data_IF_984233509488
#
_entry.id   IF_984233509488
#
_cell.length_a   1.000
_cell.length_b   1.000
_cell.length_c   1.000
_cell.angle_alpha   90.00
_cell.angle_beta   90.00
_cell.angle_gamma   90.00
#
_symmetry.space_group_name_H-M   'P 1'
#
loop_
_entity.id
_entity.type
_entity.pdbx_description
1 polymer ?
#
# COMPACT_ATOMS: atom_id res chain seq x y z
N UNK A 1 11.27 -17.60 -4.16
CA UNK A 1 10.70 -16.95 -3.06
C UNK A 1 12.44 -16.59 -2.51
N UNK A 2 12.60 -15.40 -1.85
CA UNK A 2 14.11 -14.33 -2.14
C UNK A 2 14.34 -15.22 -1.01
N UNK A 3 16.24 -16.19 -1.51
CA UNK A 3 16.72 -16.60 -0.46
C UNK A 3 17.21 -16.67 0.86
N UNK A 4 17.41 -14.88 0.94
CA UNK A 4 16.99 -14.37 2.30
C UNK A 4 16.34 -12.61 2.58
N UNK A 5 16.32 -12.84 3.43
CA UNK A 5 15.37 -11.44 3.90
C UNK A 5 16.10 -10.31 4.09
N UNK A 6 15.86 -9.20 3.35
CA UNK A 6 17.09 -8.22 3.51
C UNK A 6 17.16 -7.52 4.91
N UNK A 7 18.46 -6.90 5.17
CA UNK A 7 18.61 -6.22 6.00
C UNK A 7 16.93 -4.87 6.37
N UNK A 8 16.96 -4.76 7.33
CA UNK A 8 15.46 -3.56 7.29
C UNK A 8 14.27 -3.54 6.98
N UNK A 9 14.31 -5.03 7.29
CA UNK A 9 12.81 -6.28 7.72
C UNK A 9 12.48 -7.10 8.40
N UNK A 10 11.22 -7.40 8.82
CA UNK A 10 10.88 -7.86 9.89
C UNK A 10 11.64 -9.35 9.46
N UNK A 11 12.49 -9.93 10.98
CA UNK A 11 13.36 -11.04 10.51
C UNK A 11 14.53 -10.71 10.01
N UNK A 12 14.68 -9.77 10.07
CA UNK A 12 16.64 -9.40 9.68
C UNK A 12 16.85 -7.82 10.07
N UNK A 13 16.37 -8.00 11.33
CA UNK A 13 16.80 -6.39 11.82
C UNK A 13 18.63 -6.16 12.23
N UNK A 14 18.98 -5.35 12.40
CA UNK A 14 20.34 -5.10 13.39
C UNK A 14 19.63 -4.30 14.36
N UNK A 15 20.68 -4.61 15.63
CA UNK A 15 20.39 -4.16 16.96
C UNK A 15 19.87 -1.87 16.92
N UNK A 16 20.48 -1.74 16.24
CA UNK A 16 20.32 -0.48 15.58
C UNK A 16 19.04 0.07 15.15
N UNK A 17 19.07 -0.94 14.30
CA UNK A 17 17.57 -1.08 13.54
C UNK A 17 16.38 -1.05 14.44
N UNK A 18 16.34 -2.64 14.97
CA UNK A 18 15.55 -2.70 15.76
C UNK A 18 15.16 -1.61 17.26
N UNK A 19 16.19 -0.94 17.73
CA UNK A 19 16.14 0.40 18.75
C UNK A 19 15.54 1.60 17.79
N UNK A 20 15.75 1.88 16.55
CA UNK A 20 15.07 2.72 15.53
C UNK A 20 13.56 2.62 15.50
N UNK A 21 13.15 0.93 15.68
CA UNK A 21 11.60 0.92 15.48
C UNK A 21 11.13 0.62 16.85
N UNK A 22 11.74 0.60 18.18
CA UNK A 22 11.01 0.92 18.83
C UNK A 22 11.08 2.35 19.23
N UNK A 23 12.21 3.06 19.22
CA UNK A 23 11.68 4.57 19.11
C UNK A 23 10.35 5.26 18.33
N UNK A 24 10.44 4.65 17.29
CA UNK A 24 9.33 5.22 16.33
C UNK A 24 8.29 4.74 16.64
N UNK A 25 8.24 3.39 17.09
CA UNK A 25 6.28 3.14 18.32
C UNK A 25 6.49 4.25 19.50
N UNK A 26 7.37 4.22 20.08
CA UNK A 26 6.95 5.09 21.28
C UNK A 26 6.92 6.40 20.70
N UNK A 27 7.38 7.14 19.86
CA UNK A 27 7.03 8.17 19.70
C UNK A 27 5.72 8.54 18.76
N UNK A 28 5.03 7.06 18.18
CA UNK A 28 3.82 7.55 17.60
C UNK A 28 2.85 6.70 18.58
N UNK A 29 3.29 6.22 19.83
CA UNK A 29 2.24 6.30 21.10
C UNK A 29 2.22 7.15 21.78
N UNK A 30 3.10 7.88 22.03
CA UNK A 30 3.09 9.68 22.72
C UNK A 30 2.20 10.48 21.86
N UNK A 31 1.93 10.12 20.45
CA UNK A 31 1.15 11.36 19.66
C UNK A 31 -0.29 10.60 19.64
N UNK A 32 -0.06 9.42 19.99
CA UNK A 32 -2.13 8.88 19.92
C UNK A 32 -2.20 8.57 21.62
N UNK A 33 -1.34 9.68 22.28
CA UNK A 33 -1.82 9.55 23.92
C UNK A 33 -1.68 7.99 24.65
N UNK A 34 -1.40 7.24 24.27
CA UNK A 34 -1.18 5.73 24.45
C UNK A 34 0.36 5.50 25.91
N UNK A 35 0.93 6.42 25.91
CA UNK A 35 2.06 6.44 26.20
C UNK A 35 1.74 8.05 26.86
N UNK A 36 2.66 8.21 28.31
CA UNK A 36 2.35 9.46 29.17
C UNK A 36 3.93 10.33 28.45
N UNK A 37 4.02 11.78 28.30
CA UNK A 37 4.98 12.07 27.88
C UNK A 37 6.21 12.32 29.77
N UNK A 38 7.47 11.60 29.79
CA UNK A 38 7.99 11.41 30.32
C UNK A 38 8.34 12.87 31.00
N UNK A 39 8.54 13.94 30.32
CA UNK A 39 8.67 15.25 31.07
C UNK A 39 7.67 15.72 32.47
N UNK A 40 7.12 15.08 32.93
CA UNK A 40 7.01 15.08 34.59
C UNK A 40 7.64 14.23 35.76
N UNK A 41 8.73 13.81 35.20
CA UNK A 41 9.63 13.86 36.20
C UNK A 41 10.85 14.33 36.30
N UNK A 42 10.74 15.60 36.49
CA UNK A 42 11.97 16.53 37.22
C UNK A 42 11.01 17.82 37.04
N UNK A 43 10.23 17.70 38.84
CA UNK A 43 10.07 18.80 39.58
C UNK A 43 9.52 18.51 41.09
N UNK A 44 10.45 17.49 41.46
CA UNK A 44 9.97 17.53 43.12
C UNK A 44 11.20 18.46 44.00
N UNK A 45 11.16 19.46 43.95
CA UNK A 45 12.03 20.29 45.66
C UNK A 45 11.08 22.02 45.31
N UNK A 46 10.57 22.42 46.40
CA UNK A 46 10.53 23.32 47.10
C UNK A 46 8.91 24.02 46.82
N UNK A 47 8.40 25.01 48.01
CA UNK A 47 7.39 24.58 48.58
C UNK A 47 6.86 26.50 48.87
N UNK A 48 5.56 26.38 49.36
CA UNK A 48 4.97 27.51 49.32
C UNK A 48 3.81 28.40 48.47
N UNK A 49 2.92 28.72 48.94
CA UNK A 49 2.07 30.34 48.78
C UNK A 49 0.80 30.28 47.82
N UNK A 50 -0.67 30.04 48.53
CA UNK A 50 -1.56 30.72 48.22
C UNK A 50 -2.59 30.96 46.96
N UNK A 51 -3.87 29.76 46.74
CA UNK A 51 -5.08 30.18 46.41
C UNK A 51 -5.30 31.19 45.06
N UNK A 52 -6.15 30.44 43.88
CA UNK A 52 -7.17 30.67 43.13
C UNK A 52 -7.58 32.27 42.26
N UNK A 53 -8.34 31.87 41.50
CA UNK A 53 -9.14 31.22 40.69
C UNK A 53 -8.47 31.24 39.23
N UNK A 54 -9.27 29.98 38.31
CA UNK A 54 -9.89 29.68 37.56
C UNK A 54 -9.64 30.63 36.00
N UNK A 55 -8.44 29.91 35.01
CA UNK A 55 -8.51 29.59 34.03
C UNK A 55 -9.00 28.62 32.69
N UNK A 56 -10.13 28.89 31.85
CA UNK A 56 -9.96 28.29 30.84
C UNK A 56 -8.93 27.54 30.08
N UNK A 57 -9.64 26.57 29.70
CA UNK A 57 -8.71 25.29 28.87
C UNK A 57 -7.29 25.42 27.80
N UNK A 58 -6.76 25.59 27.92
CA UNK A 58 -5.22 25.76 27.35
C UNK A 58 -4.65 24.93 26.72
N UNK A 59 -4.88 24.84 25.44
CA UNK A 59 -4.86 24.09 24.14
C UNK A 59 -3.42 23.50 24.31
N UNK A 60 -3.03 22.08 24.60
CA UNK A 60 -1.99 21.48 24.90
C UNK A 60 -0.88 21.53 23.21
N UNK A 61 -0.06 22.28 23.30
CA UNK A 61 0.86 22.57 22.20
C UNK A 61 2.13 21.59 22.24
N UNK A 62 2.08 20.33 21.67
CA UNK A 62 2.81 19.37 21.82
C UNK A 62 4.21 19.72 21.36
N UNK A 63 5.25 19.30 22.13
CA UNK A 63 6.43 19.89 22.47
C UNK A 63 7.37 18.77 21.42
N UNK A 64 7.41 18.52 20.55
CA UNK A 64 7.77 17.37 19.72
C UNK A 64 9.48 18.04 19.08
N UNK A 65 9.85 19.32 19.26
CA UNK A 65 10.64 20.11 19.04
C UNK A 65 11.44 20.63 19.87
N UNK A 66 11.44 20.61 20.65
CA UNK A 66 12.57 21.33 21.97
C UNK A 66 13.32 20.61 22.97
N UNK A 67 14.47 19.82 22.30
CA UNK A 67 15.75 19.34 23.47
C UNK A 67 16.88 19.75 22.39
N UNK A 68 16.87 21.06 22.24
CA UNK A 68 18.52 21.14 21.96
C UNK A 68 18.69 22.78 22.33
N UNK A 69 19.34 23.16 23.47
CA UNK A 69 19.50 24.45 23.99
C UNK A 69 20.62 25.02 23.08
N UNK A 70 20.84 26.16 22.96
CA UNK A 70 21.83 27.38 22.59
C UNK A 70 22.94 26.65 21.46
N UNK A 71 22.83 26.28 20.94
CA UNK A 71 23.70 26.58 19.03
C UNK A 71 22.57 26.83 18.22
N UNK A 72 22.92 28.58 17.69
CA UNK A 72 21.97 28.59 16.18
C UNK A 72 22.43 27.81 14.86
N UNK A 73 21.53 27.02 15.43
CA UNK A 73 21.20 25.38 14.40
C UNK A 73 21.41 25.64 13.13
N UNK A 74 22.74 25.48 12.71
CA UNK A 74 22.60 25.04 11.11
C UNK A 74 21.64 24.66 10.50
N UNK A 75 20.67 23.72 11.58
CA UNK A 75 19.94 22.34 11.10
C UNK A 75 18.38 22.85 10.47
N UNK A 76 18.20 24.42 10.94
CA UNK A 76 17.26 24.90 10.37
C UNK A 76 17.00 25.75 8.98
N UNK A 77 17.94 25.11 8.42
CA UNK A 77 18.12 25.66 6.75
C UNK A 77 18.38 24.40 5.83
N UNK A 78 18.68 23.20 6.69
CA UNK A 78 18.77 21.62 5.85
C UNK A 78 17.15 21.35 5.78
N UNK A 79 16.71 21.30 6.72
CA UNK A 79 15.13 20.72 6.75
C UNK A 79 14.37 21.19 5.66
N UNK A 80 14.63 21.98 5.46
CA UNK A 80 13.90 22.76 3.81
C UNK A 80 14.20 21.83 2.78
N UNK A 81 15.41 21.27 2.54
CA UNK A 81 15.48 20.69 1.15
C UNK A 81 14.36 18.83 0.86
N UNK A 82 13.89 18.24 2.05
CA UNK A 82 13.02 17.45 2.13
C UNK A 82 11.74 17.14 2.49
N UNK A 83 11.33 18.16 2.37
CA UNK A 83 9.82 18.41 2.24
C UNK A 83 9.18 18.40 0.92
N UNK A 84 9.35 17.64 -0.04
CA UNK A 84 8.93 18.02 -1.91
C UNK A 84 7.41 17.64 -1.62
N UNK A 85 6.76 17.49 -0.63
CA UNK A 85 5.49 16.97 -0.38
C UNK A 85 4.58 17.87 0.25
N UNK A 86 5.37 18.78 1.24
CA UNK A 86 4.94 19.62 2.25
C UNK A 86 4.50 18.68 3.35
N UNK A 87 4.65 17.57 3.29
CA UNK A 87 4.18 16.74 4.44
C UNK A 87 4.32 17.46 5.64
N UNK A 88 5.69 17.76 6.28
CA UNK A 88 5.68 18.92 7.55
C UNK A 88 4.71 19.39 7.93
N UNK A 89 3.91 20.32 6.80
CA UNK A 89 3.00 21.29 7.23
C UNK A 89 2.03 20.82 7.35
N UNK A 90 1.29 19.19 6.40
CA UNK A 90 0.33 18.51 6.40
C UNK A 90 0.97 17.49 8.09
N UNK A 91 1.52 16.87 8.18
CA UNK A 91 1.23 16.84 9.63
C UNK A 91 0.72 17.34 10.90
N UNK A 92 1.43 18.88 10.86
CA UNK A 92 0.79 19.49 11.85
C UNK A 92 -0.67 20.08 11.73
N UNK A 93 -0.97 20.08 10.43
CA UNK A 93 -2.45 20.26 10.10
C UNK A 93 -2.92 19.08 10.69
N UNK A 94 -2.37 18.02 10.53
CA UNK A 94 -3.24 16.88 11.39
C UNK A 94 -3.22 16.71 12.56
N UNK A 95 -2.20 16.78 13.55
CA UNK A 95 -2.05 17.24 14.90
C UNK A 95 -2.64 18.05 15.29
N UNK A 96 -3.48 19.49 14.37
CA UNK A 96 -4.40 20.68 15.55
C UNK A 96 -6.05 20.00 14.42
N UNK A 97 -6.16 19.11 14.23
CA UNK A 97 -7.93 18.60 13.76
C UNK A 97 -8.01 17.54 13.90
N UNK A 98 -7.64 16.47 13.93
CA UNK A 98 -7.50 15.03 14.61
C UNK A 98 -7.08 14.92 16.14
N UNK A 99 -8.15 13.81 16.94
CA UNK A 99 -7.83 13.35 17.97
C UNK A 99 -6.00 12.39 18.20
N UNK A 100 -5.81 12.18 19.09
CA UNK A 100 -4.71 10.96 19.44
C UNK A 100 -5.38 10.02 18.90
N UNK A 101 -6.75 9.87 20.00
CA UNK A 101 -7.28 8.60 19.31
C UNK A 101 -7.76 8.03 17.77
N UNK A 102 -8.37 8.98 17.27
CA UNK A 102 -8.51 9.22 15.44
C UNK A 102 -6.81 8.82 14.89
N UNK A 103 -6.43 9.43 15.42
CA UNK A 103 -4.69 8.96 14.52
C UNK A 103 -4.77 7.96 14.86
N UNK A 104 -4.30 7.25 15.99
CA UNK A 104 -4.74 5.44 16.53
C UNK A 104 -5.42 4.96 15.67
N UNK A 105 -6.95 4.73 15.26
CA UNK A 105 -7.52 4.29 14.61
C UNK A 105 -7.19 4.36 13.19
N UNK A 106 -6.81 5.66 12.86
CA UNK A 106 -6.28 5.36 11.35
C UNK A 106 -5.45 4.88 11.09
N UNK A 107 -4.47 4.62 11.93
CA UNK A 107 -3.03 3.61 11.68
C UNK A 107 -3.59 2.46 11.53
N UNK A 108 -4.59 2.13 12.61
CA UNK A 108 -4.99 0.49 12.96
C UNK A 108 -6.02 -0.12 11.44
N UNK A 109 -6.24 1.20 10.78
CA UNK A 109 -7.09 0.73 9.71
C UNK A 109 -6.26 0.55 8.51
N UNK A 110 -5.13 1.22 8.31
CA UNK A 110 -4.12 0.84 7.27
C UNK A 110 -3.34 -0.14 7.43
N UNK A 111 -3.46 -0.70 8.48
CA UNK A 111 -2.44 -1.84 8.65
C UNK A 111 -2.63 -3.09 7.81
N UNK A 112 -4.23 -3.66 7.54
CA UNK A 112 -5.05 -4.64 7.20
C UNK A 112 -4.30 -5.92 7.69
N UNK A 113 -4.01 -6.09 6.49
CA UNK A 113 -3.10 -7.90 6.48
C UNK A 113 -1.80 -7.52 6.85
N UNK A 114 -1.47 -6.47 6.43
CA UNK A 114 0.28 -6.58 6.99
C UNK A 114 1.17 -6.74 8.36
N UNK A 115 1.91 -7.09 8.42
CA UNK A 115 2.59 -6.98 10.16
C UNK A 115 2.38 -5.73 9.72
N UNK A 116 2.19 -5.10 11.31
CA UNK A 116 2.51 -3.70 12.24
C UNK A 116 3.93 -2.67 12.31
N UNK A 117 5.26 -4.25 12.41
CA UNK A 117 6.04 -3.42 12.62
C UNK A 117 6.78 -3.43 10.66
N UNK A 118 6.51 -4.46 9.98
CA UNK A 118 6.95 -3.90 8.46
C UNK A 118 6.38 -2.84 7.85
N UNK A 119 4.83 -2.63 8.41
CA UNK A 119 4.28 -0.99 7.81
C UNK A 119 5.17 0.21 8.44
N UNK A 120 5.71 0.15 10.04
CA UNK A 120 6.73 1.16 10.63
C UNK A 120 7.82 1.16 9.77
N UNK A 121 8.51 0.17 9.46
CA UNK A 121 9.69 -0.11 8.73
C UNK A 121 9.95 0.55 7.69
N UNK A 122 8.70 0.36 6.79
CA UNK A 122 8.84 0.75 5.10
C UNK A 122 9.08 2.51 5.53
N UNK A 123 8.29 3.38 6.66
CA UNK A 123 9.12 4.47 6.82
C UNK A 123 10.16 4.89 7.51
N UNK A 124 10.60 4.21 8.00
CA UNK A 124 12.04 4.15 8.71
C UNK A 124 13.04 4.09 7.83
N UNK A 125 13.00 3.04 6.52
CA UNK A 125 13.92 2.93 5.38
C UNK A 125 13.70 4.16 4.22
N UNK A 126 12.85 4.47 4.04
CA UNK A 126 12.19 5.46 3.26
C UNK A 126 12.90 6.59 3.71
N UNK A 127 13.09 7.21 4.83
CA UNK A 127 13.97 7.90 5.71
C UNK A 127 14.99 7.63 6.30
N UNK A 128 15.96 6.64 5.92
CA UNK A 128 17.48 6.26 6.19
C UNK A 128 17.41 6.59 7.69
N UNK A 129 16.10 5.85 8.43
CA UNK A 129 16.02 5.55 9.96
C UNK A 129 16.19 6.65 10.65
N UNK A 130 16.03 7.92 9.90
CA UNK A 130 15.64 9.53 10.84
C UNK A 130 14.03 8.97 11.31
N UNK A 131 13.80 8.48 12.50
CA UNK A 131 12.61 8.37 13.42
C UNK A 131 11.50 9.79 13.09
N UNK A 132 11.75 11.10 13.53
CA UNK A 132 10.73 12.08 13.06
C UNK A 132 10.33 12.34 11.93
N UNK A 133 11.64 12.50 10.57
CA UNK A 133 10.69 12.35 9.59
C UNK A 133 10.35 10.98 9.17
N UNK A 134 10.57 9.89 9.74
CA UNK A 134 9.68 8.69 9.36
C UNK A 134 8.32 8.89 9.90
N UNK A 135 8.07 9.40 11.36
CA UNK A 135 6.56 9.75 11.73
C UNK A 135 6.31 10.96 10.90
N UNK A 136 6.46 11.61 10.89
CA UNK A 136 6.01 12.84 9.72
C UNK A 136 5.73 12.30 8.64
N UNK A 137 6.16 11.35 8.08
CA UNK A 137 5.85 11.06 6.21
C UNK A 137 5.00 9.99 6.77
N UNK A 138 4.52 9.24 7.78
CA UNK A 138 3.68 8.22 8.49
C UNK A 138 2.25 8.80 8.83
N UNK A 139 2.40 9.74 9.60
CA UNK A 139 1.15 10.14 9.72
C UNK A 139 0.37 11.54 8.61
N UNK A 140 1.24 12.23 7.95
CA UNK A 140 0.86 12.29 6.56
C UNK A 140 0.65 11.68 5.53
N UNK A 141 0.97 10.28 5.05
CA UNK A 141 0.31 9.50 4.57
C UNK A 141 -0.96 8.92 5.21
N UNK A 142 -0.58 8.93 6.20
CA UNK A 142 -2.27 8.23 7.17
C UNK A 142 -3.55 9.22 6.82
N UNK A 143 -3.35 10.73 6.46
CA UNK A 143 -4.26 11.63 6.63
C UNK A 143 -4.84 11.28 5.24
N UNK A 144 -3.92 11.34 4.11
CA UNK A 144 -3.53 11.72 2.84
C UNK A 144 -4.58 10.31 2.07
N UNK A 145 -4.41 8.99 2.87
CA UNK A 145 -4.90 7.86 2.76
C UNK A 145 -6.67 7.84 3.63
N UNK A 146 -6.51 8.40 3.99
CA UNK A 146 -8.16 8.58 4.52
C UNK A 146 -8.55 9.64 4.41
N UNK A 147 -8.48 11.01 4.99
CA UNK A 147 -8.97 11.79 4.08
C UNK A 147 -9.13 12.73 2.57
N UNK A 148 -7.76 12.32 2.41
CA UNK A 148 -7.98 12.87 0.83
C UNK A 148 -8.05 12.26 -0.12
N UNK A 149 -7.65 10.85 -0.55
CA UNK A 149 -7.61 9.81 -1.24
C UNK A 149 -8.86 9.06 -1.25
N UNK A 150 -9.06 9.33 0.50
CA UNK A 150 -10.27 8.17 0.83
C UNK A 150 -10.71 6.72 0.50
N UNK A 151 -9.09 6.02 0.38
CA UNK A 151 -8.34 4.85 0.07
C UNK A 151 -9.59 3.30 0.71
N UNK A 152 -10.12 3.51 1.67
CA UNK A 152 -10.67 2.37 2.67
C UNK A 152 -12.12 2.52 2.16
N UNK A 153 -12.13 4.05 2.58
CA UNK A 153 -13.54 4.66 2.81
C UNK A 153 -14.19 4.44 1.74
N UNK A 154 -13.25 4.76 0.56
CA UNK A 154 -14.50 5.21 -0.57
C UNK A 154 -14.24 3.97 -1.96
N UNK A 155 -12.95 4.28 -2.27
CA UNK A 155 -12.45 3.22 -3.37
C UNK A 155 -12.35 2.04 -3.29
N UNK A 156 -11.83 1.71 -1.99
CA UNK A 156 -11.11 -0.18 -2.11
C UNK A 156 -13.21 -0.44 -1.52
N UNK A 157 -13.82 0.23 -0.39
CA UNK A 157 -15.41 -0.29 -0.26
C UNK A 157 -16.34 -0.47 -1.42
N UNK A 158 -15.75 0.96 -2.46
CA UNK A 158 -17.16 0.82 -3.13
C UNK A 158 -16.54 0.06 -4.58
N UNK A 159 -15.28 -0.35 -4.95
CA UNK A 159 -14.46 -0.81 -5.94
C UNK A 159 -15.37 -0.60 -6.95
N UNK A 160 -15.15 -1.99 -7.60
CA UNK A 160 -15.81 -2.23 -9.28
C UNK A 160 -17.40 -2.20 -9.11
N UNK A 161 -17.86 -2.82 -8.42
CA UNK A 161 -19.25 -2.39 -8.41
C UNK A 161 -20.08 -0.88 -8.17
N UNK A 162 -19.56 -0.42 -7.17
CA UNK A 162 -19.49 1.04 -7.11
C UNK A 162 -19.48 1.91 -8.10
N UNK A 163 -18.35 1.43 -9.30
CA UNK A 163 -17.97 2.12 -10.39
C UNK A 163 -19.16 1.83 -11.09
N UNK A 164 -19.64 0.86 -11.58
CA UNK A 164 -20.87 0.05 -12.05
C UNK A 164 -22.32 0.88 -12.06
N UNK A 165 -22.35 1.12 -10.60
CA UNK A 165 -23.37 2.40 -10.39
C UNK A 165 -23.72 3.34 -10.48
N UNK A 166 -22.22 4.18 -9.83
CA UNK A 166 -21.79 4.95 -10.65
C UNK A 166 -22.37 5.71 -12.10
N UNK A 167 -21.61 4.74 -12.66
CA UNK A 167 -22.07 5.02 -14.26
C UNK A 167 -22.65 4.66 -14.80
N UNK A 168 -24.09 4.06 -14.17
CA UNK A 168 -25.48 3.55 -14.25
C UNK A 168 -25.71 4.59 -13.88
N UNK A 169 -26.15 5.24 -12.67
CA UNK A 169 -27.17 5.66 -11.93
C UNK A 169 -26.56 7.13 -11.60
N UNK A 170 -25.28 7.28 -11.37
CA UNK A 170 -24.53 8.58 -11.01
C UNK A 170 -24.93 9.92 -11.95
N UNK A 171 -24.90 11.39 -10.93
CA UNK A 171 -24.71 12.10 -11.53
C UNK A 171 -23.67 12.95 -12.01
N UNK A 172 -23.71 13.54 -13.00
CA UNK A 172 -22.23 14.45 -13.16
C UNK A 172 -21.25 13.83 -13.37
N UNK A 173 -20.40 14.22 -12.65
CA UNK A 173 -18.97 13.83 -12.13
C UNK A 173 -18.85 12.73 -11.83
N UNK A 174 -19.54 12.00 -10.86
CA UNK A 174 -19.91 10.67 -10.69
C UNK A 174 -19.87 9.89 -11.48
N UNK A 175 -20.70 9.88 -12.89
CA UNK A 175 -21.06 9.19 -13.77
C UNK A 175 -19.64 9.10 -14.57
N UNK A 176 -19.37 9.95 -14.70
CA UNK A 176 -17.99 10.03 -15.69
C UNK A 176 -16.79 9.29 -14.72
N UNK A 177 -16.62 9.66 -13.60
CA UNK A 177 -15.69 8.63 -13.18
C UNK A 177 -15.69 7.17 -12.89
N UNK A 178 -17.00 7.21 -12.89
CA UNK A 178 -17.27 5.68 -12.70
C UNK A 178 -17.39 5.65 -14.16
N UNK A 179 -17.70 5.75 -15.35
CA UNK A 179 -17.62 5.12 -16.77
C UNK A 179 -16.09 5.47 -16.98
N UNK A 180 -14.97 6.46 -16.86
CA UNK A 180 -14.09 6.21 -17.17
C UNK A 180 -13.60 5.33 -16.36
N UNK A 181 -13.54 4.88 -14.96
CA UNK A 181 -13.02 4.04 -14.14
C UNK A 181 -13.05 2.84 -14.55
N UNK A 182 -14.37 2.44 -14.95
CA UNK A 182 -14.97 0.88 -15.87
C UNK A 182 -14.05 0.99 -17.15
N UNK A 183 -13.92 1.88 -18.36
CA UNK A 183 -13.16 1.66 -19.36
C UNK A 183 -12.04 1.18 -19.07
N UNK A 184 -10.93 1.85 -18.23
CA UNK A 184 -9.92 1.69 -17.79
C UNK A 184 -9.31 0.31 -17.47
N UNK A 185 -10.12 -0.62 -16.62
CA UNK A 185 -10.28 -1.43 -16.54
C UNK A 185 -10.84 -2.83 -17.36
N UNK A 186 -11.97 -2.51 -17.88
CA UNK A 186 -12.47 -3.15 -19.37
C UNK A 186 -11.48 -3.52 -20.32
N UNK A 187 -10.90 -2.47 -21.02
CA UNK A 187 -10.06 -2.68 -21.90
C UNK A 187 -8.15 -3.40 -21.45
N UNK A 188 -8.31 -3.35 -20.06
CA UNK A 188 -6.87 -4.22 -19.51
C UNK A 188 -5.74 -3.30 -19.71
N UNK A 189 -5.71 -1.54 -19.40
CA UNK A 189 -5.12 -0.65 -19.28
C UNK A 189 -3.74 -0.78 -18.66
N UNK A 190 -4.31 -1.48 -17.50
CA UNK A 190 -3.19 -2.08 -16.39
C UNK A 190 -3.84 -3.51 -15.86
N UNK A 191 -2.98 -4.24 -15.23
CA UNK A 191 -3.85 -5.31 -14.91
C UNK A 191 -2.26 -6.46 -13.90
N UNK A 192 -2.86 -6.99 -12.63
CA UNK A 192 -1.47 -7.71 -12.62
C UNK A 192 -1.46 -9.21 -13.14
N UNK A 193 -0.81 -9.68 -12.77
CA UNK A 193 -0.78 -11.39 -13.17
C UNK A 193 0.69 -11.77 -13.24
N UNK A 194 0.47 -13.24 -12.38
CA UNK A 194 2.28 -13.29 -12.07
C UNK A 194 3.03 -12.72 -11.01
N UNK A 195 4.48 -13.11 -10.99
CA UNK A 195 5.25 -12.84 -10.27
C UNK A 195 6.59 -12.80 -10.53
N UNK A 196 7.60 -12.25 -10.32
CA UNK A 196 8.96 -11.99 -10.69
C UNK A 196 10.15 -12.99 -9.96
N UNK A 197 10.85 -13.55 -10.47
CA UNK A 197 11.78 -14.16 -9.81
C UNK A 197 11.82 -13.95 -8.44
N UNK A 198 11.81 -12.87 -7.61
CA UNK A 198 11.84 -12.09 -6.33
C UNK A 198 10.49 -12.53 -5.28
N UNK A 199 9.43 -13.12 -6.30
CA UNK A 199 8.00 -13.38 -5.59
C UNK A 199 7.25 -12.01 -5.59
N UNK A 200 7.94 -11.35 -6.58
CA UNK A 200 6.92 -9.78 -6.38
C UNK A 200 5.71 -9.87 -7.27
N UNK A 201 4.72 -9.62 -7.08
CA UNK A 201 3.64 -9.63 -7.78
C UNK A 201 3.57 -8.86 -8.94
N UNK A 202 3.62 -8.69 -10.20
CA UNK A 202 3.74 -8.28 -11.12
C UNK A 202 2.35 -7.12 -11.91
N UNK A 203 2.52 -6.27 -12.29
CA UNK A 203 1.61 -5.26 -12.75
C UNK A 203 2.07 -4.66 -14.16
N UNK A 204 1.68 -4.95 -15.03
CA UNK A 204 1.70 -4.61 -16.50
C UNK A 204 0.97 -3.43 -16.80
N UNK A 205 1.37 -2.19 -17.69
CA UNK A 205 0.83 -1.39 -17.88
C UNK A 205 0.76 -1.42 -19.33
N UNK A 206 -0.28 -1.19 -19.86
CA UNK A 206 -0.09 -0.77 -21.42
C UNK A 206 -0.76 0.23 -22.01
N UNK A 207 0.82 1.24 -22.59
CA UNK A 207 0.64 2.77 -22.58
C UNK A 207 0.26 2.78 -23.81
N UNK A 208 0.31 2.07 -24.77
CA UNK A 208 -0.70 2.22 -25.83
C UNK A 208 -2.12 2.69 -25.86
N UNK A 209 -2.47 2.41 -24.85
CA UNK A 209 -3.96 2.06 -24.23
C UNK A 209 -4.46 3.65 -23.72
N UNK A 210 -3.10 4.62 -23.40
CA UNK A 210 -3.34 5.72 -23.03
C UNK A 210 -3.35 6.87 -23.85
N UNK A 211 -4.53 7.44 -23.84
CA UNK A 211 -4.46 9.41 -24.65
C UNK A 211 -4.59 10.11 -23.31
N UNK A 212 -4.46 11.28 -23.76
CA UNK A 212 -4.23 12.39 -22.92
C UNK A 212 -6.07 12.91 -22.69
N UNK A 213 -6.12 12.92 -21.76
CA UNK A 213 -7.72 13.74 -22.03
C UNK A 213 -9.14 12.84 -22.18
N UNK A 214 -8.74 11.24 -22.48
CA UNK A 214 -9.58 10.42 -22.76
C UNK A 214 -10.24 10.16 -21.50
N UNK A 215 -9.44 10.09 -20.39
CA UNK A 215 -10.17 10.22 -18.90
C UNK A 215 -10.07 10.99 -18.22
N UNK A 216 -11.09 11.60 -17.24
CA UNK A 216 -10.29 12.76 -15.97
C UNK A 216 -9.43 12.10 -14.94
N UNK A 217 -8.96 13.28 -14.40
CA UNK A 217 -7.74 13.15 -13.46
C UNK A 217 -7.82 12.05 -12.71
N UNK A 218 -9.48 12.53 -11.79
CA UNK A 218 -10.15 12.01 -10.55
C UNK A 218 -10.08 10.57 -11.24
N UNK A 219 -10.83 10.31 -12.30
CA UNK A 219 -10.46 8.64 -12.41
C UNK A 219 -9.31 8.12 -12.74
N UNK A 220 -8.57 8.49 -13.69
CA UNK A 220 -7.08 8.17 -13.45
C UNK A 220 -6.26 7.67 -12.09
N UNK A 221 -6.64 8.84 -10.78
CA UNK A 221 -5.65 8.83 -9.81
C UNK A 221 -6.57 7.36 -8.99
N UNK A 222 -8.02 7.47 -9.01
CA UNK A 222 -8.57 6.31 -8.29
C UNK A 222 -8.25 5.33 -8.61
N UNK A 223 -8.05 5.02 -10.13
CA UNK A 223 -7.77 3.68 -10.51
C UNK A 223 -6.18 3.28 -10.32
N UNK A 224 -5.43 4.08 -10.18
CA UNK A 224 -3.94 4.04 -9.93
C UNK A 224 -4.04 3.20 -8.45
N UNK A 225 -4.93 4.07 -7.35
CA UNK A 225 -4.93 3.81 -6.00
C UNK A 225 -5.45 2.10 -6.20
N UNK A 226 -6.69 2.06 -6.86
CA UNK A 226 -7.24 1.00 -6.57
C UNK A 226 -6.22 -0.18 -7.15
N UNK A 227 -5.55 -0.18 -8.20
CA UNK A 227 -4.35 -1.18 -8.53
C UNK A 227 -3.37 -1.34 -7.42
N UNK A 228 -2.85 0.24 -7.10
CA UNK A 228 -1.70 -0.33 -6.08
C UNK A 228 -2.23 -1.22 -4.71
N UNK A 229 -3.69 -0.63 -3.78
CA UNK A 229 -4.59 -1.77 -3.29
C UNK A 229 -4.56 -2.82 -3.31
N UNK A 230 -4.66 -3.59 -4.85
CA UNK A 230 -4.99 -4.36 -5.07
C UNK A 230 -4.06 -5.48 -5.74
N UNK A 231 -2.47 -4.55 -5.86
CA UNK A 231 -1.46 -5.26 -5.50
C UNK A 231 -0.97 -5.96 -4.03
N UNK A 232 -1.16 -4.89 -3.42
CA UNK A 232 -0.66 -5.21 -1.53
C UNK A 232 -1.68 -6.72 -1.00
N UNK A 233 -3.41 -6.92 -1.79
CA UNK A 233 -3.66 -7.73 -1.47
C UNK A 233 -2.83 -9.28 -1.77
N UNK A 234 -2.01 -9.13 -3.04
CA UNK A 234 -1.13 -10.22 -3.37
C UNK A 234 0.13 -10.49 -2.91
N UNK A 235 0.30 -9.48 -2.24
CA UNK A 235 1.70 -9.84 -1.86
C UNK A 235 2.16 -10.50 -0.39
N UNK A 236 2.88 -11.68 -0.18
CA UNK A 236 3.28 -12.57 0.74
C UNK A 236 4.61 -12.36 1.39
N UNK A 237 4.85 -12.10 2.62
CA UNK A 237 5.87 -12.07 3.37
C UNK A 237 6.92 -13.21 3.03
N UNK A 238 8.32 -12.80 3.27
CA UNK A 238 8.61 -11.84 3.26
C UNK A 238 8.78 -10.68 1.86
N UNK A 239 7.93 -10.97 0.92
CA UNK A 239 7.70 -9.85 -0.19
C UNK A 239 7.01 -8.96 0.58
N UNK A 240 7.08 -7.51 0.15
CA UNK A 240 6.68 -6.13 0.59
C UNK A 240 6.81 -5.42 -0.55
N UNK A 241 7.30 -5.86 -1.45
CA UNK A 241 7.09 -4.80 -3.15
C UNK A 241 6.46 -5.22 -4.00
N UNK A 242 6.31 -4.86 -4.95
CA UNK A 242 5.87 -5.11 -6.69
C UNK A 242 6.64 -4.78 -7.67
N UNK A 243 6.57 -5.91 -8.97
CA UNK A 243 7.26 -5.04 -9.99
C UNK A 243 6.34 -4.82 -10.79
N UNK A 244 7.16 -3.48 -11.57
CA UNK A 244 5.54 -2.66 -12.86
C UNK A 244 6.73 -2.66 -14.14
N UNK A 245 5.84 -3.11 -14.69
CA UNK A 245 6.30 -3.58 -16.36
C UNK A 245 5.27 -2.01 -17.47
N UNK A 246 5.77 -1.10 -17.67
CA UNK A 246 5.47 -0.39 -18.61
C UNK A 246 5.47 -0.48 -20.02
N UNK A 247 4.58 -1.14 -20.42
CA UNK A 247 5.00 -2.20 -22.02
C UNK A 247 4.74 -1.15 -22.95
N UNK A 248 5.83 -0.23 -23.69
CA UNK A 248 5.70 0.65 -24.78
C UNK A 248 5.31 0.20 -26.14
N UNK A 249 5.27 -1.13 -26.23
CA UNK A 249 4.96 -1.60 -27.64
C UNK A 249 3.84 -0.61 -28.29
N UNK A 250 3.92 -0.42 -28.94
CA UNK A 250 2.75 0.70 -29.60
C UNK A 250 2.77 1.62 -29.25
N UNK A 251 3.77 2.13 -28.54
CA UNK A 251 3.57 3.58 -27.67
C UNK A 251 4.00 4.73 -28.86
N UNK A 252 3.27 6.09 -28.45
CA UNK A 252 3.33 7.02 -29.58
C UNK A 252 3.03 8.45 -29.05
N UNK A 253 3.94 9.50 -29.10
CA UNK A 253 3.74 10.77 -28.46
C UNK A 253 2.14 11.16 -27.61
N UNK A 254 1.27 10.66 -28.96
CA UNK A 254 0.04 10.53 -28.42
C UNK A 254 -0.49 9.88 -27.37
N UNK A 255 0.02 8.96 -26.91
CA UNK A 255 -0.09 8.51 -25.48
C UNK A 255 0.30 9.08 -24.76
N UNK A 256 1.87 9.99 -24.42
CA UNK A 256 2.51 10.16 -23.29
C UNK A 256 1.41 11.60 -22.56
N UNK A 257 1.03 11.66 -21.46
CA UNK A 257 0.61 12.07 -20.14
C UNK A 257 1.49 11.99 -19.32
N UNK A 258 1.70 13.48 -18.75
CA UNK A 258 2.50 13.71 -17.62
C UNK A 258 1.70 13.65 -16.33
N UNK A 259 0.55 14.14 -16.10
CA UNK A 259 -0.20 13.98 -15.19
C UNK A 259 -0.12 12.54 -14.28
N UNK A 260 -0.63 11.78 -15.03
CA UNK A 260 -0.90 10.31 -14.01
C UNK A 260 0.67 10.43 -13.63
N UNK A 261 1.74 10.13 -14.91
CA UNK A 261 2.89 9.90 -14.50
C UNK A 261 3.57 10.91 -13.23
N UNK A 262 3.33 12.13 -12.76
CA UNK A 262 3.26 12.67 -11.68
C UNK A 262 2.77 12.04 -10.56
N UNK A 263 1.34 11.72 -10.84
CA UNK A 263 0.85 11.27 -9.70
C UNK A 263 1.15 9.82 -9.40
N UNK A 264 1.79 8.56 -10.14
CA UNK A 264 2.41 7.46 -9.41
C UNK A 264 3.68 7.83 -9.25
N UNK A 265 4.39 8.44 -9.33
CA UNK A 265 6.37 9.35 -8.47
C UNK A 265 5.40 9.76 -7.16
N UNK A 266 4.84 10.73 -7.15
CA UNK A 266 4.04 10.98 -5.77
C UNK A 266 3.64 9.30 -5.17
N UNK A 267 2.66 8.80 -5.65
CA UNK A 267 2.17 7.59 -5.07
C UNK A 267 3.35 7.16 -4.53
N UNK A 268 4.41 6.10 -4.89
CA UNK A 268 5.54 5.83 -4.53
C UNK A 268 6.60 6.46 -3.95
N UNK A 269 7.00 7.76 -3.77
CA UNK A 269 7.77 8.89 -3.10
C UNK A 269 7.24 9.10 -2.02
N UNK A 270 5.47 9.53 -1.61
CA UNK A 270 4.83 9.99 -0.05
C UNK A 270 4.20 8.73 0.56
N UNK A 271 3.43 8.00 -0.16
CA UNK A 271 2.03 7.42 0.31
C UNK A 271 2.22 6.11 0.35
N UNK A 272 3.16 5.95 -0.53
CA UNK A 272 3.46 3.85 -0.57
C UNK A 272 4.87 3.83 -0.64
N UNK A 273 5.58 4.56 0.40
CA UNK A 273 7.37 4.37 0.66
C UNK A 273 7.16 2.85 0.58
N UNK A 274 8.36 2.23 -0.22
CA UNK A 274 9.06 1.46 -0.16
C UNK A 274 8.35 -0.04 -0.33
N UNK A 275 7.30 0.45 -1.55
CA UNK A 275 6.09 -0.46 -1.91
C UNK A 275 6.85 -1.19 -3.11
N UNK A 276 7.71 -0.40 -4.33
CA UNK A 276 8.04 -0.65 -5.37
C UNK A 276 9.82 -1.40 -5.40
N UNK A 277 9.58 -2.53 -5.74
CA UNK A 277 10.83 -3.25 -6.09
C UNK A 277 11.29 -2.87 -7.35
N UNK A 278 10.70 -2.97 -8.74
CA UNK A 278 11.52 -2.77 -10.02
C UNK A 278 10.49 -2.28 -11.02
N UNK A 279 10.89 -1.17 -11.91
CA UNK A 279 9.77 -0.81 -12.86
C UNK A 279 10.82 -1.27 -14.34
N UNK A 280 10.45 -2.12 -14.99
CA UNK A 280 10.46 -2.68 -16.31
C UNK A 280 9.85 -1.95 -17.65
N UNK A 281 10.75 -0.74 -18.03
CA UNK A 281 10.04 0.18 -19.46
C UNK A 281 10.63 -1.12 -20.69
N UNK A 282 9.30 -1.51 -21.18
CA UNK A 282 9.69 -2.83 -21.93
C UNK A 282 9.30 -2.27 -23.44
N UNK A 283 10.35 -2.51 -24.21
CA UNK A 283 10.09 -2.21 -25.85
C UNK A 283 9.95 -0.60 -26.08
N UNK A 284 10.71 -0.14 -25.37
CA UNK A 284 10.58 1.76 -25.25
C UNK A 284 11.17 2.18 -26.61
N UNK A 285 10.25 3.18 -27.43
CA UNK A 285 11.12 3.44 -29.05
C UNK A 285 11.95 4.57 -28.42
N UNK A 286 12.77 4.56 -29.59
CA UNK A 286 14.14 5.93 -29.25
C UNK A 286 13.75 7.39 -28.53
N UNK A 287 12.74 7.30 -29.06
CA UNK A 287 11.92 8.84 -28.74
C UNK A 287 11.97 8.69 -27.37
N UNK A 288 11.89 7.94 -26.73
CA UNK A 288 11.37 7.76 -24.99
C UNK A 288 12.27 8.09 -23.90
N UNK A 289 13.49 8.24 -24.77
CA UNK A 289 15.21 8.16 -24.16
C UNK A 289 15.02 10.03 -23.76
N UNK A 290 14.62 10.88 -24.51
CA UNK A 290 14.10 12.16 -24.27
C UNK A 290 13.16 12.57 -23.22
N UNK A 291 11.93 11.71 -23.28
CA UNK A 291 10.73 11.78 -22.03
C UNK A 291 11.77 11.38 -21.03
N UNK A 292 11.89 10.14 -20.55
CA UNK A 292 12.81 9.43 -19.44
C UNK A 292 13.55 10.39 -18.77
N UNK A 293 14.61 11.41 -20.02
CA UNK A 293 15.33 12.32 -19.29
C UNK A 293 14.88 13.61 -18.80
N UNK A 294 13.73 13.92 -18.85
CA UNK A 294 12.77 14.61 -17.97
C UNK A 294 11.69 13.82 -16.97
N UNK A 295 11.28 12.48 -16.80
CA UNK A 295 10.87 11.74 -16.12
C UNK A 295 12.08 11.25 -14.69
N UNK A 296 13.33 11.23 -15.29
CA UNK A 296 14.03 10.60 -14.39
C UNK A 296 14.77 12.11 -13.26
N UNK A 297 14.94 13.29 -14.01
CA UNK A 297 14.85 14.40 -13.03
C UNK A 297 13.69 14.95 -11.93
N UNK A 298 12.55 14.49 -12.05
CA UNK A 298 11.60 13.87 -11.08
C UNK A 298 11.39 13.47 -10.19
N UNK A 299 11.96 12.04 -10.58
CA UNK A 299 12.17 10.76 -9.21
C UNK A 299 13.63 11.14 -8.54
N UNK A 300 13.26 10.82 -7.12
CA UNK A 300 14.17 10.50 -6.30
C UNK A 300 15.23 9.45 -6.46
N UNK A 301 16.42 9.48 -6.59
CA UNK A 301 17.45 8.58 -6.84
C UNK A 301 16.86 7.23 -6.66
N UNK A 302 16.39 7.08 -5.64
CA UNK A 302 16.20 5.56 -5.16
C UNK A 302 15.31 5.07 -6.02
N UNK A 303 14.26 5.38 -6.19
CA UNK A 303 12.87 5.10 -7.65
C UNK A 303 13.59 5.20 -8.45
N UNK A 304 14.71 5.98 -9.40
CA UNK A 304 15.09 6.09 -10.02
C UNK A 304 15.89 4.89 -10.50
N UNK A 305 16.83 4.66 -9.20
CA UNK A 305 17.74 3.05 -9.27
C UNK A 305 16.92 1.83 -9.76
N UNK A 306 15.57 1.78 -9.86
CA UNK A 306 14.60 0.79 -9.53
C UNK A 306 14.13 0.69 -10.83
N UNK A 307 14.68 1.96 -11.95
CA UNK A 307 13.85 1.25 -13.54
C UNK A 307 14.94 0.93 -14.39
N UNK A 308 14.51 0.04 -15.12
CA UNK A 308 14.89 -1.32 -15.75
C UNK A 308 14.71 -1.11 -17.48
N UNK A 309 15.39 -0.42 -18.30
CA UNK A 309 14.89 -0.76 -19.79
C UNK A 309 15.36 -2.29 -20.44
N UNK A 310 14.37 -2.25 -20.70
CA UNK A 310 14.06 -3.82 -21.49
C UNK A 310 13.03 -4.03 -22.76
N UNK A 311 14.11 -4.74 -23.58
CA UNK A 311 13.55 -4.78 -25.07
C UNK A 311 13.18 -5.85 -25.67
N UNK A 312 13.59 -7.00 -25.45
CA UNK A 312 13.54 -8.30 -25.65
C UNK A 312 13.05 -9.36 -25.01
N UNK A 313 12.83 -10.56 -25.00
CA UNK A 313 12.65 -11.63 -23.93
C UNK A 313 13.66 -12.15 -23.30
N UNK A 314 14.90 -11.71 -23.51
CA UNK A 314 16.25 -12.03 -22.67
C UNK A 314 16.64 -11.21 -21.71
N UNK A 315 16.47 -9.99 -22.08
CA UNK A 315 16.12 -8.70 -20.31
C UNK A 315 15.18 -9.07 -19.86
N UNK A 316 13.78 -9.13 -20.38
CA UNK A 316 12.89 -9.83 -18.95
C UNK A 316 13.08 -11.09 -18.15
N UNK A 317 13.44 -11.60 -18.60
CA UNK A 317 14.09 -12.68 -18.18
C UNK A 317 15.06 -12.98 -17.03
N UNK A 318 15.60 -11.71 -16.84
CA UNK A 318 16.78 -11.50 -15.73
C UNK A 318 15.86 -11.10 -14.84
N UNK A 319 14.62 -10.90 -14.20
CA UNK A 319 13.73 -10.23 -13.87
C UNK A 319 12.62 -11.16 -13.58
N UNK A 320 12.17 -12.21 -14.49
CA UNK A 320 10.56 -12.89 -14.47
C UNK A 320 11.13 -14.27 -14.93
N UNK A 321 11.12 -15.56 -14.62
CA UNK A 321 10.60 -16.87 -15.34
C UNK A 321 10.82 -16.42 -16.66
N UNK A 322 10.85 -17.30 -17.18
CA UNK A 322 10.79 -17.26 -19.09
C UNK A 322 9.42 -17.86 -19.37
N UNK A 323 8.70 -19.05 -18.52
CA UNK A 323 7.44 -19.20 -18.79
C UNK A 323 6.35 -18.63 -18.10
N UNK A 324 6.81 -17.84 -17.55
CA UNK A 324 5.73 -16.69 -16.76
C UNK A 324 6.04 -15.44 -17.52
N UNK A 325 6.51 -15.26 -18.94
CA UNK A 325 6.51 -14.02 -19.36
C UNK A 325 5.38 -13.97 -20.57
N UNK A 326 4.50 -13.20 -20.71
CA UNK A 326 3.06 -13.25 -21.13
C UNK A 326 3.50 -13.46 -22.71
N UNK A 327 2.78 -13.81 -23.50
CA UNK A 327 3.34 -13.41 -25.48
C UNK A 327 3.21 -12.47 -25.80
N UNK A 328 2.35 -11.58 -25.18
CA UNK A 328 2.14 -10.08 -25.35
C UNK A 328 3.37 -8.95 -24.61
N UNK A 329 4.38 -9.81 -24.54
CA UNK A 329 5.54 -9.03 -23.79
C UNK A 329 6.41 -9.90 -24.35
N UNK A 330 6.50 -10.89 -25.49
CA UNK A 330 7.33 -11.45 -26.66
C UNK A 330 7.80 -12.83 -25.37
N UNK A 331 7.09 -13.64 -24.40
CA UNK A 331 7.57 -14.42 -24.02
C UNK A 331 6.84 -15.92 -24.05
N UNK A 332 6.58 -16.68 -23.42
CA UNK A 332 5.64 -17.98 -23.70
C UNK A 332 4.11 -18.59 -23.44
N UNK A 333 4.50 -17.97 -22.22
CA UNK A 333 3.07 -17.82 -21.24
C UNK A 333 1.95 -17.30 -22.07
N UNK A 334 1.04 -18.39 -22.49
CA UNK A 334 -0.11 -18.40 -23.39
C UNK A 334 -1.35 -17.64 -22.55
N UNK A 335 -1.60 -16.36 -21.51
CA UNK A 335 -2.46 -15.97 -21.27
C UNK A 335 -2.54 -14.49 -21.63
N UNK A 336 -4.37 -14.22 -21.33
CA UNK A 336 -4.67 -13.06 -21.63
C UNK A 336 -5.40 -12.32 -20.73
N UNK A 337 -5.53 -11.14 -20.91
CA UNK A 337 -6.15 -10.43 -19.70
C UNK A 337 -7.65 -10.27 -20.29
N UNK A 338 -8.76 -10.86 -19.24
CA UNK A 338 -10.05 -10.97 -19.64
C UNK A 338 -10.58 -10.41 -18.51
N UNK A 339 -11.33 -9.02 -18.83
CA UNK A 339 -11.93 -8.47 -17.61
C UNK A 339 -14.01 -9.88 -17.46
N UNK A 340 -14.12 -9.35 -16.26
CA UNK A 340 -14.93 -10.25 -16.11
C UNK A 340 -15.99 -9.31 -14.97
N UNK A 341 -17.03 -8.61 -15.03
CA UNK A 341 -17.85 -7.86 -14.55
C UNK A 341 -18.39 -7.68 -13.23
N UNK A 342 -18.42 -7.30 -12.59
CA UNK A 342 -19.38 -7.39 -11.38
C UNK A 342 -20.42 -8.58 -10.94
N UNK A 343 -20.67 -8.81 -10.44
CA UNK A 343 -22.13 -9.82 -9.94
C UNK A 343 -22.85 -9.56 -8.92
N UNK A 344 -24.20 -9.50 -9.38
CA UNK A 344 -25.37 -8.98 -8.53
C UNK A 344 -25.24 -10.11 -7.18
N UNK A 345 -25.36 -8.77 -6.06
CA UNK A 345 -25.09 -9.56 -5.04
C UNK A 345 -23.52 -9.68 -4.37
N UNK A 346 -22.44 -9.70 -5.16
CA UNK A 346 -21.19 -10.16 -4.61
C UNK A 346 -21.01 -9.65 -3.55
N UNK A 347 -21.17 -8.36 -3.05
CA UNK A 347 -20.99 -7.54 -1.75
C UNK A 347 -21.72 -7.68 -0.84
N UNK A 348 -22.64 -8.66 -1.09
CA UNK A 348 -24.36 -8.51 -0.10
C UNK A 348 -23.40 -8.90 1.64
N UNK A 349 -22.49 -9.58 1.45
CA UNK A 349 -21.45 -9.24 3.11
C UNK A 349 -20.99 -8.67 3.67
N UNK A 350 -21.04 -7.58 3.26
CA UNK A 350 -21.05 -5.96 3.31
C UNK A 350 -22.26 -5.37 3.98
N UNK A 351 -23.31 -5.74 3.85
CA UNK A 351 -24.54 -5.33 4.20
C UNK A 351 -25.08 -5.89 5.63
N UNK A 352 -24.13 -6.43 6.43
CA UNK A 352 -24.26 -7.78 7.72
C UNK A 352 -23.26 -7.08 8.43
N UNK A 353 -23.99 -5.87 8.87
CA UNK A 353 -23.16 -5.06 10.00
C UNK A 353 -22.98 -5.33 11.22
N UNK A 354 -23.61 -6.76 11.63
CA UNK A 354 -23.63 -7.20 12.93
C UNK A 354 -22.38 -8.00 12.86
N UNK A 355 -22.76 -8.87 12.41
CA UNK A 355 -21.22 -9.65 11.76
C UNK A 355 -19.95 -8.62 11.36
N UNK A 356 -19.88 -7.85 11.19
CA UNK A 356 -19.17 -6.83 10.91
C UNK A 356 -18.79 -6.08 12.28
N UNK A 357 -19.47 -5.95 12.74
CA UNK A 357 -19.66 -5.15 13.77
C UNK A 357 -18.71 -6.62 14.99
N UNK A 358 -19.19 -7.35 15.35
CA UNK A 358 -18.63 -8.28 15.85
C UNK A 358 -17.02 -9.04 15.38
N UNK A 359 -16.58 -8.77 14.40
CA UNK A 359 -15.48 -9.07 13.89
C UNK A 359 -14.75 -7.80 14.10
N UNK A 360 -14.94 -6.29 13.83
CA UNK A 360 -14.24 -5.70 14.05
C UNK A 360 -13.94 -5.12 15.93
N UNK A 361 -15.06 -5.61 17.38
CA UNK A 361 -14.45 -5.50 18.18
C UNK A 361 -13.48 -7.02 18.69
N UNK A 362 -13.64 -8.48 17.63
CA UNK A 362 -12.36 -9.22 18.33
C UNK A 362 -10.92 -8.63 17.40
N UNK A 363 -10.95 -7.61 16.43
CA UNK A 363 -9.99 -7.16 15.98
C UNK A 363 -9.20 -6.36 17.11
N UNK A 364 -10.52 -5.38 17.65
CA UNK A 364 -9.64 -4.22 18.26
C UNK A 364 -9.09 -4.75 20.00
N UNK A 365 -9.41 -6.03 20.18
CA UNK A 365 -8.69 -6.69 21.27
C UNK A 365 -7.09 -7.52 20.59
N UNK A 366 -7.47 -7.95 19.59
CA UNK A 366 -5.66 -8.46 19.01
C UNK A 366 -5.27 -6.73 19.05
N UNK A 367 -5.90 -6.14 18.58
CA UNK A 367 -4.72 -4.52 18.27
C UNK A 367 -4.10 -4.12 19.57
N UNK A 368 -5.65 -4.27 21.04
CA UNK A 368 -5.30 -4.02 22.04
C UNK A 368 -3.75 -4.47 22.74
N UNK A 369 -3.73 -5.94 22.45
CA UNK A 369 -3.11 -7.01 22.76
C UNK A 369 -1.91 -6.54 22.24
N UNK A 370 -1.81 -6.16 20.83
CA UNK A 370 -0.28 -5.99 20.50
C UNK A 370 0.37 -4.63 20.68
N UNK A 371 -0.37 -3.76 21.52
CA UNK A 371 0.05 -2.33 21.75
C UNK A 371 0.33 -2.55 23.38
N UNK A 372 -0.23 -3.10 23.83
CA UNK A 372 0.21 -4.16 24.99
C UNK A 372 1.77 -4.53 25.09
N UNK A 373 1.77 -5.45 24.01
CA UNK A 373 2.81 -6.43 24.10
C UNK A 373 4.08 -5.28 23.50
N UNK A 374 3.72 -4.25 22.72
CA UNK A 374 4.96 -3.08 22.13
C UNK A 374 5.13 -2.34 22.93
N UNK A 375 4.30 -1.91 24.38
CA UNK A 375 4.73 -1.11 25.70
C UNK A 375 5.54 -1.77 26.35
N UNK A 376 5.20 -2.96 26.29
CA UNK A 376 6.05 -3.94 27.47
C UNK A 376 7.78 -4.00 26.51
N UNK A 377 7.42 -4.34 25.32
CA UNK A 377 8.72 -3.93 24.84
C UNK A 377 9.93 -2.75 24.42
N UNK A 378 8.95 -1.43 24.70
CA UNK A 378 9.60 -0.12 24.71
C UNK A 378 10.11 0.10 25.84
N UNK A 379 9.47 -0.41 27.34
CA UNK A 379 9.84 0.17 29.07
C UNK A 379 10.67 -1.07 28.92
N UNK A 380 11.26 -2.35 28.29
CA UNK A 380 12.07 -3.24 28.49
C UNK A 380 12.09 -4.39 29.67
N UNK A 381 11.28 -4.30 29.88
CA UNK A 381 10.48 -5.32 31.19
C UNK A 381 10.29 -6.92 30.38
N UNK A 382 11.20 -7.46 30.59
CA UNK A 382 11.66 -8.84 30.73
C UNK A 382 12.61 -9.35 29.73
N UNK A 383 12.44 -10.67 29.29
CA UNK A 383 13.40 -11.52 28.00
C UNK A 383 12.91 -10.78 27.08
N UNK A 384 13.90 -9.94 26.30
CA UNK A 384 13.18 -9.02 25.23
C UNK A 384 13.06 -9.94 23.68
N UNK A 385 13.40 -11.54 23.82
CA UNK A 385 12.99 -12.35 22.36
C UNK A 385 11.59 -12.67 22.74
N UNK A 386 11.60 -12.97 24.23
CA UNK A 386 9.86 -13.56 24.34
C UNK A 386 8.79 -12.48 23.79
N UNK A 387 8.51 -11.70 24.20
CA UNK A 387 7.53 -10.00 24.15
C UNK A 387 7.94 -9.73 22.69
N UNK A 388 9.37 -10.43 21.76
CA UNK A 388 9.19 -10.10 20.08
C UNK A 388 8.42 -11.02 19.66
N UNK A 389 8.67 -12.41 20.16
CA UNK A 389 7.75 -13.83 19.58
C UNK A 389 6.62 -13.51 19.88
N UNK A 390 5.71 -13.12 20.92
CA UNK A 390 4.56 -12.62 21.09
C UNK A 390 3.93 -11.52 20.27
N UNK A 391 4.78 -10.54 19.85
CA UNK A 391 4.63 -9.58 18.85
C UNK A 391 4.13 -10.09 17.68
N UNK A 392 5.21 -10.82 17.07
CA UNK A 392 5.12 -11.39 16.04
C UNK A 392 3.95 -12.33 15.49
N UNK A 393 3.51 -13.18 16.50
CA UNK A 393 2.44 -14.16 16.92
C UNK A 393 1.07 -13.24 16.70
N UNK A 394 1.01 -12.14 17.52
CA UNK A 394 -0.37 -11.65 17.43
C UNK A 394 -0.72 -10.61 16.34
N UNK A 395 0.83 -10.11 15.41
CA UNK A 395 0.96 -9.50 13.77
C UNK A 395 0.24 -10.66 12.87
N UNK A 396 0.11 -12.26 12.99
CA UNK A 396 -0.17 -13.16 12.34
C UNK A 396 -1.38 -13.33 12.67
N UNK A 397 -1.95 -13.16 13.96
CA UNK A 397 -3.45 -13.53 14.26
C UNK A 397 -4.41 -12.12 13.93
N UNK A 398 -3.82 -11.40 13.55
CA UNK A 398 -4.21 -9.26 13.07
C UNK A 398 -4.15 -9.79 11.74
N UNK A 399 -3.20 -10.70 10.68
CA UNK A 399 -3.25 -10.54 9.49
C UNK A 399 -4.22 -11.75 9.20
N UNK A 400 -4.50 -12.82 9.81
CA UNK A 400 -5.46 -14.33 9.45
C UNK A 400 -7.11 -13.36 10.01
N UNK A 401 -6.94 -12.61 11.11
CA UNK A 401 -8.09 -12.04 11.42
C UNK A 401 -8.58 -11.04 9.91
N UNK A 402 -7.95 -10.11 9.31
CA UNK A 402 -8.41 -9.47 8.52
C UNK A 402 -8.71 -10.25 7.14
N UNK A 403 -8.47 -11.37 7.00
CA UNK A 403 -9.21 -12.11 5.59
C UNK A 403 -9.80 -12.17 6.17
N UNK A 404 -10.67 -12.62 7.51
CA UNK A 404 -12.22 -12.87 7.72
C UNK A 404 -12.72 -11.80 7.95
N UNK A 405 -12.39 -10.37 8.05
CA UNK A 405 -12.82 -9.37 7.82
C UNK A 405 -12.90 -8.68 6.23
N UNK A 406 -12.38 -8.91 5.98
CA UNK A 406 -12.19 -8.50 4.51
C UNK A 406 -13.31 -8.20 3.27
N UNK A 407 -14.08 -9.84 3.67
CA UNK A 407 -15.63 -9.66 2.62
C UNK A 407 -16.54 -8.61 3.17
N UNK A 408 -16.60 -8.19 4.49
CA UNK A 408 -17.33 -7.25 4.92
C UNK A 408 -17.32 -5.52 4.93
N UNK A 409 -15.73 -5.45 4.34
CA UNK A 409 -14.92 -3.76 4.53
C UNK A 409 -14.93 -3.52 3.02
N UNK A 410 -14.37 -4.75 2.18
CA UNK A 410 -13.97 -4.49 0.74
C UNK A 410 -14.90 -4.81 -0.69
N UNK A 411 -14.94 -4.20 -1.32
CA UNK A 411 -15.67 -4.72 -2.66
C UNK A 411 -14.88 -5.50 -3.08
N UNK A 412 -15.52 -6.68 -4.21
CA UNK A 412 -15.05 -7.65 -4.68
C UNK A 412 -14.02 -6.87 -5.86
N UNK A 413 -12.86 -7.72 -6.31
CA UNK A 413 -12.46 -6.93 -7.75
C UNK A 413 -12.41 -8.27 -8.35
N UNK A 414 -11.88 -8.09 -9.69
CA UNK A 414 -11.59 -8.98 -10.55
C UNK A 414 -11.04 -9.95 -10.50
N UNK A 415 -9.89 -10.02 -9.32
CA UNK A 415 -8.79 -11.22 -8.87
C UNK A 415 -10.00 -11.97 -8.08
N UNK A 416 -11.33 -11.61 -7.50
CA UNK A 416 -11.67 -12.23 -6.40
C UNK A 416 -12.40 -13.32 -7.32
N UNK A 417 -13.20 -12.50 -8.30
CA UNK A 417 -14.36 -13.10 -8.57
C UNK A 417 -13.53 -14.18 -10.20
N UNK A 418 -12.53 -14.06 -10.25
CA UNK A 418 -11.32 -15.07 -11.43
C UNK A 418 -10.48 -16.33 -9.66
N UNK A 419 -10.96 -16.15 -8.87
CA UNK A 419 -10.62 -16.66 -7.93
C UNK A 419 -8.91 -17.05 -7.92
N UNK A 420 -8.36 -15.63 -8.38
CA UNK A 420 -7.22 -15.36 -8.07
C UNK A 420 -6.63 -15.05 -6.68
N UNK A 421 -7.19 -14.12 -6.24
CA UNK A 421 -6.58 -13.78 -4.72
C UNK A 421 -7.83 -14.90 -3.71
N UNK A 422 -7.21 -15.36 -3.14
CA UNK A 422 -7.71 -16.64 -1.75
C UNK A 422 -7.80 -16.68 -0.79
N UNK A 423 -7.55 -14.70 -0.31
CA UNK A 423 -7.55 -14.73 1.30
C UNK A 423 -5.86 -14.74 1.39
N UNK A 424 -6.01 -15.33 3.07
CA UNK A 424 -4.69 -15.69 3.68
C UNK A 424 -3.72 -16.81 2.79
N UNK A 425 -4.55 -17.59 1.88
CA UNK A 425 -3.30 -18.46 0.84
C UNK A 425 -2.77 -18.02 0.06
N UNK A 426 -3.31 -17.46 -0.02
CA UNK A 426 -2.29 -15.87 -1.55
C UNK A 426 -2.72 -15.79 -2.75
N UNK A 427 -2.22 -15.50 -3.59
CA UNK A 427 -2.97 -15.77 -5.16
C UNK A 427 -2.17 -16.76 -5.83
N UNK A 428 -3.45 -17.36 -6.70
CA UNK A 428 -3.19 -18.33 -7.49
C UNK A 428 -2.97 -17.70 -8.98
N UNK A 429 -1.94 -17.59 -9.49
CA UNK A 429 -1.83 -16.81 -10.97
C UNK A 429 -1.74 -18.14 -11.97
N UNK A 430 -1.28 -19.27 -12.04
CA UNK A 430 -0.83 -20.56 -12.57
C UNK A 430 -1.48 -21.57 -12.80
N UNK A 431 -2.58 -21.80 -11.46
CA UNK A 431 -2.84 -23.40 -11.52
C UNK A 431 -4.68 -23.52 -12.33
N UNK A 432 -4.65 -21.91 -12.15
CA UNK A 432 -6.51 -21.84 -12.66
C UNK A 432 -6.37 -22.50 -14.06
N UNK A 433 -4.96 -22.28 -14.94
CA UNK A 433 -5.23 -21.62 -16.20
C UNK A 433 -4.70 -23.34 -16.42
N UNK A 434 -4.25 -24.22 -15.24
CA UNK A 434 -3.82 -25.75 -15.77
C UNK A 434 -4.82 -27.09 -15.61
N UNK A 435 -6.24 -26.30 -14.95
CA UNK A 435 -7.73 -26.84 -14.74
C UNK A 435 -8.40 -26.71 -16.40
N UNK A 436 -8.19 -25.23 -17.02
CA UNK A 436 -9.00 -25.02 -18.05
C UNK A 436 -8.69 -25.79 -19.81
N UNK A 437 -7.05 -26.53 -18.93
CA UNK A 437 -5.98 -27.29 -20.42
C UNK A 437 -6.40 -28.52 -20.24
N UNK A 438 -6.51 -29.06 -18.79
CA UNK A 438 -6.91 -30.16 -18.92
C UNK A 438 -8.51 -31.20 -19.03
N UNK A 439 -9.10 -30.21 -18.47
CA UNK A 439 -10.27 -30.66 -19.30
C UNK A 439 -10.73 -30.52 -20.71
N UNK A 440 -9.73 -29.87 -21.91
CA UNK A 440 -9.48 -30.08 -23.49
C UNK A 440 -9.18 -31.02 -23.89
N UNK A 441 -8.78 -31.93 -22.90
CA UNK A 441 -8.17 -33.23 -23.28
C UNK A 441 -9.08 -34.72 -23.18
N UNK A 442 -10.41 -35.01 -23.08
CA UNK A 442 -10.95 -35.68 -22.77
C UNK A 442 -11.80 -35.92 -24.48
N UNK A 443 -11.21 -37.55 -25.14
CA UNK A 443 -11.57 -38.06 -26.14
C UNK A 443 -13.13 -38.37 -25.95
N UNK A 444 -13.82 -38.17 -26.67
CA UNK A 444 -15.45 -38.44 -27.03
C UNK A 444 -15.16 -39.24 -27.92
N UNK A 445 -14.84 -40.35 -28.26
CA UNK A 445 -15.06 -41.38 -28.97
C UNK A 445 -15.51 -42.51 -28.46
N UNK A 446 -17.02 -42.67 -28.17
CA UNK A 446 -17.52 -44.15 -28.33
C UNK A 446 -19.01 -43.68 -29.05
N UNK A 447 -19.17 -44.39 -30.64
CA UNK A 447 -20.14 -44.68 -30.94
C UNK A 447 -21.00 -45.81 -30.06
N UNK A 448 -22.39 -45.24 -30.26
CA UNK A 448 -23.27 -46.52 -30.04
C UNK A 448 -24.40 -46.10 -31.08
N UNK A 449 -24.18 -46.35 -32.15
CA UNK A 449 -25.66 -46.51 -33.10
C UNK A 449 -25.59 -47.82 -33.45
N UNK A 450 -26.36 -48.56 -33.17
CA UNK A 450 -26.41 -49.45 -33.76
C UNK A 450 -28.13 -50.12 -32.58
N UNK A 451 -29.64 -49.98 -33.59
CA UNK A 451 -30.36 -50.30 -32.74
C UNK A 451 -31.05 -51.76 -33.66
N UNK A 452 -30.90 -52.84 -33.31
CA UNK A 452 -31.71 -54.25 -33.34
C UNK A 452 -31.59 -55.10 -32.35
#
# INVERSE_FOLDING_TARGET
MPEQIAPGHVGNLTPEQEEKLRQLWQAFFQLCGVLEDDASASTNTAAHGKAEPAEGEKKRRFGVFKRKGNEKSAAASEAAEDDKYGQTKHFQEVLATNSPEAIRETFWSMVKHDHPDALALRFLRARKWDVDKALVMLVSTMSWRHSDMKVDLDIMANGEEGAVINAREGEKDAKKVGEDFLAQLRMGKSFLHGMDKQGRPICVVRVRLHRQGEQCEESLERYTVFLIETARMVLRPPVDTATIIFDMTGFSMANMDYTPVKFMIKCFEANYPESLGAVLVHNAPWIFQGIWKIIRGWLDPVVAAKVHFTNNKGDLQEFIEPSHILKELGGDEDWEFKYVEPVAGENDLMKDVETKAKLLAGREKLVKEYEDATLQWIHKEGESKEVLTKRDELATQLKDDYWRLDPYLRARCLYDRQGILQGAAGANWYELARAATADGNGNLDTSINDVD
#
